data_IF_440702282323
#
_entry.id   IF_440702282323
#
_cell.length_a   1.000
_cell.length_b   1.000
_cell.length_c   1.000
_cell.angle_alpha   90.00
_cell.angle_beta   90.00
_cell.angle_gamma   90.00
#
_symmetry.space_group_name_H-M   'P 1'
#
loop_
_entity.id
_entity.type
_entity.pdbx_description
1 polymer ?
#
# COMPACT_ATOMS: atom_id res chain seq x y z
N UNK A 1 7.60 8.13 33.34
CA UNK A 1 7.40 8.45 32.51
C UNK A 1 7.54 7.27 31.44
N UNK A 2 6.65 7.34 30.37
CA UNK A 2 6.02 6.27 29.61
C UNK A 2 7.38 6.10 28.39
N UNK A 3 8.07 4.76 28.44
CA UNK A 3 9.40 4.54 27.49
C UNK A 3 8.54 5.02 26.14
N UNK A 4 9.82 5.38 25.15
CA UNK A 4 9.72 4.80 23.56
C UNK A 4 8.85 3.97 23.18
N UNK A 5 9.32 2.52 23.74
CA UNK A 5 9.08 1.36 23.60
C UNK A 5 7.77 1.01 23.76
N UNK A 6 6.74 2.03 24.86
CA UNK A 6 5.47 1.77 25.63
C UNK A 6 5.15 2.56 24.70
N UNK A 7 5.18 4.10 24.18
CA UNK A 7 4.18 4.89 23.26
C UNK A 7 4.54 4.13 22.38
N UNK A 8 5.12 3.54 21.47
CA UNK A 8 5.03 2.54 20.11
C UNK A 8 3.92 2.02 20.16
N UNK A 9 4.36 1.22 21.41
CA UNK A 9 3.96 0.03 21.40
C UNK A 9 2.34 0.40 21.98
N UNK A 10 1.82 1.54 22.05
CA UNK A 10 -0.18 2.18 22.24
C UNK A 10 -0.30 2.36 20.79
N UNK A 11 0.87 3.10 20.14
CA UNK A 11 0.32 4.10 18.76
C UNK A 11 0.41 2.76 17.75
N UNK A 12 1.14 1.78 17.68
CA UNK A 12 1.69 0.63 16.65
C UNK A 12 0.05 0.01 16.07
N UNK A 13 -1.00 -0.43 16.69
CA UNK A 13 -2.15 -1.11 16.48
C UNK A 13 -3.38 -0.09 15.84
N UNK A 14 -3.16 1.17 16.05
CA UNK A 14 -4.64 1.90 15.91
C UNK A 14 -4.22 2.15 14.72
N UNK A 15 -2.83 2.16 14.28
CA UNK A 15 -2.54 2.84 12.96
C UNK A 15 -2.87 1.36 11.51
N UNK A 16 -2.87 0.49 12.50
CA UNK A 16 -2.87 -0.95 11.43
C UNK A 16 -4.67 -1.38 11.14
N UNK A 17 -5.65 -0.78 12.10
CA UNK A 17 -7.07 -0.63 11.69
C UNK A 17 -7.37 0.46 10.96
N UNK A 18 -6.28 1.63 11.08
CA UNK A 18 -6.47 2.54 9.91
C UNK A 18 -6.26 2.19 8.19
N UNK A 19 -4.94 1.13 8.51
CA UNK A 19 -4.43 0.64 7.18
C UNK A 19 -5.21 -0.32 6.30
N UNK A 20 -6.27 -1.31 7.66
CA UNK A 20 -6.58 -2.25 7.06
C UNK A 20 -8.03 -1.92 6.73
N UNK A 21 -8.66 -0.67 7.46
CA UNK A 21 -9.82 -0.23 6.79
C UNK A 21 -9.62 0.15 5.12
N UNK A 22 -8.44 1.17 5.13
CA UNK A 22 -8.59 1.84 3.73
C UNK A 22 -7.83 0.56 2.53
N UNK A 23 -7.49 -0.70 3.09
CA UNK A 23 -6.87 -1.85 2.33
C UNK A 23 -8.18 -2.39 1.93
N UNK A 24 -9.29 -2.52 3.10
CA UNK A 24 -10.85 -2.84 2.85
C UNK A 24 -11.23 -1.89 1.92
N UNK A 25 -11.08 -1.08 1.85
CA UNK A 25 -12.05 0.15 1.01
C UNK A 25 -11.42 0.15 -0.69
N UNK A 26 -10.02 0.14 -0.69
CA UNK A 26 -9.24 -0.12 -1.89
C UNK A 26 -10.16 -1.40 -2.47
N UNK A 27 -9.88 -2.65 -1.67
CA UNK A 27 -10.44 -3.99 -2.38
C UNK A 27 -11.85 -3.78 -2.85
N UNK A 28 -12.88 -3.01 -2.23
CA UNK A 28 -14.06 -3.12 -2.19
C UNK A 28 -14.41 -1.86 -3.63
N UNK A 29 -13.66 -1.15 -4.11
CA UNK A 29 -13.27 -0.62 -5.27
C UNK A 29 -12.89 -1.04 -6.10
N UNK A 30 -12.16 -2.01 -6.06
CA UNK A 30 -11.45 -2.90 -7.26
C UNK A 30 -12.41 -4.23 -7.54
N UNK A 31 -13.22 -4.53 -6.62
CA UNK A 31 -14.52 -5.79 -6.57
C UNK A 31 -15.53 -5.10 -7.30
N UNK A 32 -15.48 -3.16 -7.38
CA UNK A 32 -17.06 -2.38 -8.16
C UNK A 32 -16.48 -2.52 -9.27
N UNK A 33 -14.78 -2.59 -9.86
CA UNK A 33 -14.63 -2.62 -11.08
C UNK A 33 -14.34 -0.63 -11.34
N UNK A 34 -14.06 0.12 -10.03
CA UNK A 34 -13.68 1.21 -9.93
C UNK A 34 -12.41 1.84 -9.96
N UNK A 35 -11.17 0.53 -9.97
CA UNK A 35 -10.30 0.19 -10.03
C UNK A 35 -9.64 0.53 -8.67
N UNK A 36 -8.19 1.16 -8.78
CA UNK A 36 -7.38 1.33 -6.86
C UNK A 36 -7.22 2.93 -7.21
N UNK A 37 -8.52 3.42 -5.97
CA UNK A 37 -8.07 4.90 -5.87
C UNK A 37 -6.28 5.31 -5.68
N UNK A 38 -6.47 6.00 -6.17
CA UNK A 38 -5.05 6.84 -5.76
C UNK A 38 -4.39 7.62 -4.62
N UNK A 39 -5.58 8.63 -4.19
CA UNK A 39 -5.39 8.91 -2.49
C UNK A 39 -5.33 7.93 -1.99
N UNK A 40 -6.34 6.87 -1.84
CA UNK A 40 -6.34 5.80 -0.83
C UNK A 40 -4.94 5.20 -0.97
N UNK A 41 -4.65 4.93 -2.10
CA UNK A 41 -3.27 3.87 -2.31
C UNK A 41 -2.18 4.71 -1.32
N UNK A 42 -1.90 6.20 -1.79
CA UNK A 42 -1.06 6.42 -1.49
C UNK A 42 -0.94 7.26 0.15
N UNK A 43 -2.23 7.53 0.78
CA UNK A 43 -2.76 7.13 2.38
C UNK A 43 -1.94 5.62 3.14
N UNK A 44 -2.41 4.70 2.43
CA UNK A 44 -1.37 3.08 2.89
C UNK A 44 -0.30 3.71 2.65
N UNK A 45 0.18 3.59 1.97
CA UNK A 45 1.89 3.62 1.67
C UNK A 45 2.17 4.80 3.04
N UNK A 46 1.73 5.76 2.91
CA UNK A 46 2.21 6.83 4.17
C UNK A 46 2.46 5.72 5.93
N UNK A 47 0.83 5.09 5.61
CA UNK A 47 1.06 4.39 6.84
C UNK A 47 2.41 3.61 6.86
N UNK A 48 2.12 2.40 5.85
CA UNK A 48 3.49 1.68 5.78
C UNK A 48 4.96 2.32 6.04
N UNK A 49 5.40 3.31 5.73
CA UNK A 49 6.46 4.30 5.84
C UNK A 49 6.57 4.41 7.55
N UNK A 50 5.67 5.40 7.97
CA UNK A 50 5.82 6.30 9.15
C UNK A 50 5.74 5.14 10.16
N UNK A 51 5.40 3.39 9.87
CA UNK A 51 5.38 2.60 10.73
C UNK A 51 6.62 1.70 10.67
N UNK A 52 7.21 1.60 9.28
CA UNK A 52 8.61 1.04 9.31
C UNK A 52 9.82 2.30 9.86
N UNK A 53 9.54 2.95 9.55
CA UNK A 53 10.78 4.06 10.26
C UNK A 53 10.37 4.23 11.38
N UNK A 54 9.23 4.00 12.59
CA UNK A 54 9.27 4.01 14.05
C UNK A 54 9.46 2.25 14.49
N UNK A 55 9.60 1.54 13.40
CA UNK A 55 10.15 0.24 13.94
C UNK A 55 12.09 0.33 13.70
N UNK A 56 12.05 0.84 12.69
CA UNK A 56 13.72 1.10 12.87
C UNK A 56 14.70 1.84 13.76
N UNK A 57 13.51 2.59 14.26
CA UNK A 57 13.78 3.28 15.84
C UNK A 57 14.12 2.65 17.13
N UNK A 58 12.89 1.36 17.41
CA UNK A 58 12.87 1.04 18.36
C UNK A 58 14.20 -0.26 18.25
N UNK A 59 14.35 -0.61 16.87
CA UNK A 59 15.47 -1.56 17.07
C UNK A 59 17.05 -0.59 17.15
N UNK A 60 17.07 0.23 17.21
CA UNK A 60 18.49 1.18 18.32
C UNK A 60 18.47 0.80 19.25
N UNK A 61 17.15 0.99 19.95
CA UNK A 61 17.19 1.13 21.09
C UNK A 61 17.62 -0.22 22.38
N UNK A 62 18.72 0.48 23.33
CA UNK A 62 19.66 -0.56 23.86
C UNK A 62 18.82 -0.98 24.90
N UNK A 63 17.55 -1.04 25.23
CA UNK A 63 16.61 -1.63 26.34
C UNK A 63 16.07 -3.02 25.27
N UNK A 64 16.06 -3.28 24.31
CA UNK A 64 15.51 -4.32 24.17
C UNK A 64 15.75 -5.87 24.30
N UNK A 65 16.52 -6.29 25.58
CA UNK A 65 16.89 -7.25 25.78
C UNK A 65 15.59 -8.30 26.68
N UNK A 66 14.49 -7.52 26.40
CA UNK A 66 13.39 -8.34 26.85
C UNK A 66 12.71 -9.52 25.42
N UNK A 67 12.71 -11.05 25.93
CA UNK A 67 11.94 -12.00 24.94
C UNK A 67 11.11 -11.23 24.17
N UNK A 68 9.88 -10.84 25.38
CA UNK A 68 8.70 -10.39 24.94
C UNK A 68 8.66 -8.95 23.87
N UNK A 69 9.44 -8.06 24.37
CA UNK A 69 9.44 -7.08 23.33
C UNK A 69 10.46 -7.59 21.91
N UNK A 70 11.34 -8.52 21.73
CA UNK A 70 11.50 -9.33 20.38
C UNK A 70 10.58 -10.04 19.81
N UNK A 71 9.60 -10.51 20.15
CA UNK A 71 8.52 -11.25 19.89
C UNK A 71 7.48 -10.18 18.96
N UNK A 72 7.41 -8.83 19.87
CA UNK A 72 6.99 -7.93 19.67
C UNK A 72 6.99 -7.07 18.29
N UNK A 73 8.66 -7.00 18.08
CA UNK A 73 8.59 -6.51 16.90
C UNK A 73 8.87 -7.41 15.82
N UNK A 74 9.07 -8.50 15.91
CA UNK A 74 9.04 -9.70 14.95
C UNK A 74 7.75 -9.73 14.49
N UNK A 75 6.48 -9.65 15.12
CA UNK A 75 5.58 -9.39 14.85
C UNK A 75 4.93 -8.25 14.37
N UNK A 76 5.69 -7.12 14.67
CA UNK A 76 5.15 -6.00 13.56
C UNK A 76 5.85 -6.20 12.03
N UNK A 77 7.32 -6.66 12.18
CA UNK A 77 8.09 -6.61 10.57
C UNK A 77 7.02 -7.69 10.12
N UNK A 78 6.30 -8.72 10.56
CA UNK A 78 5.40 -9.34 9.90
C UNK A 78 4.12 -9.08 9.42
N UNK A 79 3.61 -8.03 10.13
CA UNK A 79 2.43 -7.39 9.70
C UNK A 79 2.63 -6.41 8.46
N UNK A 80 4.03 -5.47 8.82
CA UNK A 80 4.18 -4.63 7.58
C UNK A 80 4.63 -4.87 6.30
N UNK A 81 5.11 -6.34 6.19
CA UNK A 81 5.43 -6.80 5.17
C UNK A 81 4.59 -7.31 4.26
N UNK A 82 3.25 -8.19 5.59
CA UNK A 82 2.15 -8.20 4.80
C UNK A 82 1.17 -6.82 4.25
N UNK A 83 1.38 -5.69 4.67
CA UNK A 83 0.75 -4.80 4.15
C UNK A 83 1.67 -3.81 2.80
N UNK A 84 2.49 -4.16 3.28
CA UNK A 84 3.88 -3.90 1.54
C UNK A 84 3.07 -4.93 0.47
N UNK A 85 2.91 -6.18 0.67
CA UNK A 85 2.54 -6.89 -0.05
C UNK A 85 0.97 -6.78 -0.50
N UNK A 86 0.12 -6.10 0.18
CA UNK A 86 -1.14 -5.65 -0.53
C UNK A 86 -1.03 -4.69 -1.33
N UNK A 87 -0.35 -3.66 -0.39
CA UNK A 87 0.19 -2.14 -1.15
C UNK A 87 0.76 -2.77 -2.94
N UNK A 88 1.47 -3.48 -3.13
CA UNK A 88 2.00 -4.15 -4.11
C UNK A 88 0.95 -4.53 -5.18
N UNK A 89 0.04 -5.45 -4.63
CA UNK A 89 -1.03 -6.09 -5.11
C UNK A 89 -1.65 -5.01 -5.87
N UNK A 90 -2.12 -3.93 -4.81
CA UNK A 90 -2.73 -2.80 -5.26
C UNK A 90 -2.44 -2.11 -6.63
N UNK A 91 -1.26 -1.85 -6.49
CA UNK A 91 -0.01 -1.58 -7.49
C UNK A 91 -0.06 -1.97 -8.74
N UNK A 92 0.14 -3.80 -9.00
CA UNK A 92 -0.21 -4.54 -9.90
C UNK A 92 -1.26 -3.96 -10.79
N UNK A 93 -2.49 -4.18 -9.58
CA UNK A 93 -4.00 -3.77 -10.60
C UNK A 93 -4.01 -2.35 -11.16
N UNK A 94 -3.52 -1.48 -10.19
CA UNK A 94 -3.15 -0.22 -11.42
C UNK A 94 -2.71 0.04 -12.45
N UNK A 95 -1.86 -0.69 -12.49
CA UNK A 95 -0.72 -1.03 -13.43
C UNK A 95 -1.55 -1.67 -15.10
N UNK A 96 -2.32 -3.05 -14.45
CA UNK A 96 -2.98 -3.66 -15.82
C UNK A 96 -4.10 -2.80 -16.39
N UNK A 97 -4.86 -2.06 -15.58
CA UNK A 97 -5.45 -1.59 -15.92
C UNK A 97 -5.34 -0.35 -16.72
N UNK A 98 -4.59 0.65 -16.79
CA UNK A 98 -3.61 1.68 -17.40
C UNK A 98 -2.81 1.01 -18.86
N UNK A 99 -2.68 -0.39 -18.73
CA UNK A 99 -1.73 -1.37 -20.42
C UNK A 99 -3.25 -1.48 -20.94
N UNK A 100 -4.12 -1.60 -20.52
CA UNK A 100 -5.24 -2.19 -21.19
C UNK A 100 -6.21 -0.62 -22.11
N UNK A 101 -6.22 0.25 -20.89
CA UNK A 101 -6.66 1.86 -21.23
C UNK A 101 -5.59 2.36 -22.61
N UNK A 102 -4.52 1.96 -22.56
CA UNK A 102 -3.26 1.71 -23.27
C UNK A 102 -3.33 0.97 -24.86
N UNK A 103 -3.73 0.04 -24.22
CA UNK A 103 -4.09 -0.77 -25.69
C UNK A 103 -5.19 -0.29 -26.61
N UNK A 104 -6.33 -0.40 -25.83
CA UNK A 104 -7.61 0.47 -26.12
C UNK A 104 -7.36 1.80 -27.46
N UNK A 105 -6.59 2.85 -26.41
CA UNK A 105 -6.16 3.78 -27.16
C UNK A 105 -5.52 3.64 -28.41
N UNK A 106 -4.06 3.15 -28.08
CA UNK A 106 -3.55 2.54 -29.70
C UNK A 106 -4.58 1.84 -30.59
N UNK A 107 -5.41 0.98 -30.34
CA UNK A 107 -6.20 0.08 -31.46
C UNK A 107 -6.84 1.53 -32.29
N UNK A 108 -7.72 2.59 -31.12
CA UNK A 108 -8.74 3.84 -31.55
C UNK A 108 -7.97 4.39 -32.78
N UNK A 109 -6.44 5.05 -32.31
CA UNK A 109 -5.21 5.35 -32.71
C UNK A 109 -5.03 5.15 -34.54
N UNK A 110 -4.88 3.34 -34.73
CA UNK A 110 -5.20 3.01 -36.16
C UNK A 110 -6.36 3.30 -36.95
N UNK A 111 -7.35 2.81 -35.87
CA UNK A 111 -8.47 2.78 -37.09
C UNK A 111 -8.44 4.00 -37.39
N UNK A 112 -8.44 5.25 -36.30
CA UNK A 112 -8.31 6.64 -36.88
C UNK A 112 -7.94 6.97 -38.57
N UNK A 113 -6.17 6.27 -37.92
CA UNK A 113 -5.73 6.49 -39.08
C UNK A 113 -5.63 5.78 -40.28
N UNK A 114 -6.13 4.88 -40.31
CA UNK A 114 -6.29 4.03 -41.47
C UNK A 114 -7.43 4.60 -42.38
N UNK A 115 -8.64 5.07 -41.73
CA UNK A 115 -10.01 5.68 -42.16
C UNK A 115 -9.54 7.07 -42.58
N UNK A 116 -8.46 7.93 -42.25
CA UNK A 116 -8.06 8.99 -42.79
C UNK A 116 -7.25 8.51 -43.95
N UNK A 117 -6.49 7.57 -44.45
CA UNK A 117 -5.35 7.29 -45.53
C UNK A 117 -6.61 6.62 -46.58
N UNK A 118 -7.81 5.83 -46.35
CA UNK A 118 -8.75 5.80 -47.35
C UNK A 118 -9.51 7.34 -47.58
N UNK A 119 -9.08 8.27 -47.44
CA UNK A 119 -10.32 9.32 -47.71
C UNK A 119 -9.04 9.99 -48.38
N UNK A 120 -8.02 9.74 -48.94
CA UNK A 120 -7.06 10.18 -49.69
C UNK A 120 -7.03 9.65 -51.52
#
# INVERSE_FOLDING_TARGET
>A
MSSTFDTWCERFPTKFDVAAEIASDIHNEVRLGNGVDPELLKQLKTILQEKQEGLKELKLLPELNNQEKKQLIASAETILTKLDNIIRGFEGIALSRVQETVEELSDIADEVLEGYEGLQ
#
